data_IF_656055909853
#
_entry.id   IF_656055909853
#
_cell.length_a   1.000
_cell.length_b   1.000
_cell.length_c   1.000
_cell.angle_alpha   90.00
_cell.angle_beta   90.00
_cell.angle_gamma   90.00
#
_symmetry.space_group_name_H-M   'P 1'
#
loop_
_entity.id
_entity.type
_entity.pdbx_description
1 polymer ?
#
# COMPACT_ATOMS: atom_id res chain seq x y z
N UNK A 1 -8.81 19.75 -14.79
CA UNK A 1 -9.60 19.41 -13.13
C UNK A 1 -8.94 20.09 -11.85
N UNK A 2 -9.76 21.25 -12.04
CA UNK A 2 -9.50 22.14 -10.76
C UNK A 2 -8.93 22.04 -9.53
N UNK A 3 -9.68 20.48 -9.20
CA UNK A 3 -8.53 20.19 -7.22
C UNK A 3 -7.98 19.40 -7.95
N UNK A 4 -7.45 18.29 -8.77
CA UNK A 4 -5.83 17.78 -9.32
C UNK A 4 -4.86 19.26 -9.72
N UNK A 5 -5.48 19.99 -10.22
CA UNK A 5 -4.65 21.22 -10.91
C UNK A 5 -4.02 22.18 -9.46
N UNK A 6 -4.75 22.24 -8.53
CA UNK A 6 -4.21 22.91 -7.57
C UNK A 6 -3.48 22.02 -6.73
N UNK A 7 -3.26 20.94 -6.66
CA UNK A 7 -2.68 19.54 -5.68
C UNK A 7 -1.43 19.60 -6.51
N UNK A 8 -1.52 19.72 -7.75
CA UNK A 8 -0.29 19.80 -8.55
C UNK A 8 0.69 21.35 -8.66
N UNK A 9 -0.13 22.42 -8.65
CA UNK A 9 0.42 23.55 -8.30
C UNK A 9 0.69 23.34 -7.23
N UNK A 10 0.36 23.30 -5.90
CA UNK A 10 0.73 22.98 -4.36
C UNK A 10 1.77 21.99 -4.66
N UNK A 11 2.36 20.98 -5.24
CA UNK A 11 3.32 19.97 -5.21
C UNK A 11 4.25 20.97 -5.64
N UNK A 12 4.18 21.52 -6.57
CA UNK A 12 5.45 22.37 -7.48
C UNK A 12 5.93 23.34 -6.64
N UNK A 13 5.32 24.21 -6.15
CA UNK A 13 5.61 24.97 -5.20
C UNK A 13 6.20 24.95 -3.91
N UNK A 14 5.97 23.37 -3.58
CA UNK A 14 6.78 22.88 -2.38
C UNK A 14 7.71 21.68 -2.60
N UNK A 15 8.71 22.07 -3.31
CA UNK A 15 9.26 20.56 -3.60
C UNK A 15 10.30 19.65 -2.55
N UNK A 16 10.52 20.99 -1.20
CA UNK A 16 10.55 19.52 0.19
C UNK A 16 9.59 18.75 0.67
N UNK A 17 8.43 18.44 -0.02
CA UNK A 17 7.04 17.55 -0.01
C UNK A 17 7.39 16.43 -0.71
N UNK A 18 7.17 15.56 -0.26
CA UNK A 18 6.45 14.38 -1.04
C UNK A 18 4.95 14.55 -1.21
N UNK A 19 4.61 14.50 -1.97
CA UNK A 19 3.00 13.98 -2.71
C UNK A 19 2.63 13.25 -2.75
N UNK A 20 1.73 12.79 -2.21
CA UNK A 20 1.69 11.08 -2.47
C UNK A 20 0.11 11.00 -2.79
N UNK A 21 -0.28 10.16 -4.59
CA UNK A 21 -1.70 10.25 -4.27
C UNK A 21 -1.73 8.55 -4.30
N UNK A 22 -3.34 8.33 -3.18
CA UNK A 22 -3.58 6.82 -3.01
C UNK A 22 -4.78 6.48 -3.80
N UNK A 23 -5.04 5.53 -4.93
CA UNK A 23 -5.91 4.90 -5.55
C UNK A 23 -6.07 3.57 -5.74
N UNK A 24 -7.21 2.91 -6.26
CA UNK A 24 -7.76 1.77 -6.27
C UNK A 24 -8.44 1.78 -8.04
N UNK A 25 -7.90 2.72 -9.01
CA UNK A 25 -9.01 2.99 -9.94
C UNK A 25 -7.62 2.97 -11.28
N UNK A 26 -7.83 2.43 -12.88
CA UNK A 26 -7.18 2.71 -13.57
C UNK A 26 -7.39 3.87 -14.14
N UNK A 27 -8.19 4.96 -13.72
CA UNK A 27 -8.39 5.82 -14.41
C UNK A 27 -7.31 7.16 -14.13
N UNK A 28 -6.05 6.85 -14.90
CA UNK A 28 -4.95 8.02 -14.66
C UNK A 28 -4.77 8.88 -15.90
N UNK A 29 -5.61 9.49 -16.59
CA UNK A 29 -5.04 9.88 -18.51
C UNK A 29 -5.05 11.32 -17.87
N UNK A 30 -5.53 12.06 -17.02
CA UNK A 30 -4.95 13.10 -16.51
C UNK A 30 -3.67 13.06 -16.18
N UNK A 31 -3.43 12.49 -15.44
CA UNK A 31 -1.78 12.61 -15.14
C UNK A 31 -0.66 12.26 -16.20
N UNK A 32 -0.93 11.69 -17.47
CA UNK A 32 -1.18 11.17 -18.78
C UNK A 32 -0.54 12.49 -18.81
N UNK A 33 -1.46 13.11 -19.17
CA UNK A 33 -1.90 14.35 -20.25
C UNK A 33 -1.31 15.96 -19.62
N UNK A 34 -0.64 15.68 -18.16
CA UNK A 34 0.05 16.93 -17.42
C UNK A 34 1.44 16.74 -17.34
N UNK A 35 2.38 17.52 -17.07
CA UNK A 35 3.89 17.67 -16.19
C UNK A 35 3.48 17.51 -14.94
N UNK A 36 4.10 16.54 -14.80
CA UNK A 36 3.90 16.41 -13.11
C UNK A 36 4.74 17.03 -12.30
N UNK A 37 4.84 17.64 -11.02
CA UNK A 37 5.88 17.87 -10.79
C UNK A 37 6.56 16.26 -9.69
N UNK A 38 8.20 16.49 -9.80
CA UNK A 38 8.92 15.93 -9.48
C UNK A 38 9.24 14.98 -8.47
N UNK A 39 8.18 15.52 -7.60
CA UNK A 39 7.80 15.72 -5.72
C UNK A 39 6.82 14.48 -5.76
N UNK A 40 5.89 14.14 -7.23
CA UNK A 40 4.87 13.42 -7.09
C UNK A 40 5.20 12.12 -7.16
N UNK A 41 4.62 11.36 -5.87
CA UNK A 41 4.36 9.18 -5.97
C UNK A 41 3.14 9.21 -6.42
N UNK A 42 2.45 8.11 -6.77
CA UNK A 42 1.02 7.92 -6.83
C UNK A 42 1.25 6.35 -6.65
N UNK A 43 0.52 5.92 -5.76
CA UNK A 43 0.49 4.38 -5.39
C UNK A 43 -0.82 4.01 -5.34
N UNK A 44 -0.70 2.63 -5.14
CA UNK A 44 -2.24 1.36 -5.86
C UNK A 44 -2.39 0.73 -4.78
N UNK A 45 -3.49 0.74 -4.03
CA UNK A 45 -4.15 -0.77 -2.99
C UNK A 45 -3.86 -2.01 -3.67
N UNK A 46 -3.23 -2.97 -2.95
CA UNK A 46 -3.17 -4.13 -4.22
C UNK A 46 -3.96 -5.08 -3.48
N UNK A 47 -4.23 -6.05 -3.82
CA UNK A 47 -5.05 -7.29 -3.26
C UNK A 47 -5.35 -8.46 -4.07
N UNK A 48 -5.02 -9.64 -3.75
CA UNK A 48 -5.72 -10.63 -4.88
C UNK A 48 -7.14 -10.70 -5.36
N UNK A 49 -7.22 -11.00 -6.48
CA UNK A 49 -8.69 -10.75 -7.36
C UNK A 49 -9.80 -10.95 -6.56
N UNK A 50 -9.75 -12.14 -6.23
CA UNK A 50 -10.59 -13.02 -5.53
C UNK A 50 -11.13 -11.81 -4.45
N UNK A 51 -9.83 -11.19 -3.70
CA UNK A 51 -10.37 -10.20 -2.84
C UNK A 51 -11.00 -9.05 -2.98
N UNK A 52 -10.51 -8.61 -4.46
CA UNK A 52 -11.12 -7.13 -5.15
C UNK A 52 -12.47 -7.47 -5.34
N UNK A 53 -12.75 -8.89 -6.04
CA UNK A 53 -14.04 -9.29 -6.94
C UNK A 53 -15.20 -9.16 -5.67
N UNK A 54 -14.94 -9.54 -4.57
CA UNK A 54 -15.97 -9.72 -3.38
C UNK A 54 -16.29 -8.91 -1.83
N UNK A 55 -14.95 -8.05 -2.71
CA UNK A 55 -14.77 -6.93 -0.93
C UNK A 55 -14.80 -5.26 -1.53
N UNK A 56 -13.99 -5.43 -2.65
CA UNK A 56 -13.89 -3.90 -3.31
C UNK A 56 -14.31 -3.43 -4.55
N UNK A 57 -15.87 -3.41 -4.27
CA UNK A 57 -16.85 -3.15 -5.50
C UNK A 57 -16.20 -1.91 -6.23
N UNK A 58 -16.76 -1.37 -7.46
CA UNK A 58 -17.06 -0.52 -8.19
C UNK A 58 -15.12 0.08 -8.35
N UNK A 59 -14.37 -1.21 -7.94
CA UNK A 59 -13.02 -0.74 -7.76
C UNK A 59 -12.32 -1.31 -9.63
N UNK A 60 -11.28 -1.02 -10.02
CA UNK A 60 -10.39 -1.58 -10.78
C UNK A 60 -9.75 -2.93 -10.45
N UNK A 61 -9.49 -4.11 -10.99
CA UNK A 61 -9.30 -5.22 -10.84
C UNK A 61 -7.54 -4.69 -10.67
N UNK A 62 -7.11 -5.93 -10.18
CA UNK A 62 -5.82 -6.16 -10.03
C UNK A 62 -4.52 -5.67 -11.35
N UNK A 63 -4.76 -6.62 -12.20
CA UNK A 63 -4.19 -6.10 -13.76
C UNK A 63 -4.81 -5.17 -14.22
N UNK A 64 -5.58 -4.49 -14.07
CA UNK A 64 -5.87 -2.62 -14.19
C UNK A 64 -5.07 -2.11 -13.45
N UNK A 65 -5.24 -1.83 -12.06
CA UNK A 65 -4.09 -1.35 -11.28
C UNK A 65 -2.68 -1.58 -11.28
N UNK A 66 -2.36 -2.63 -11.51
CA UNK A 66 -0.85 -2.80 -11.98
C UNK A 66 -0.23 -2.12 -13.78
N UNK A 67 -1.01 -1.97 -14.64
CA UNK A 67 -1.40 -1.56 -15.41
C UNK A 67 -0.88 -0.06 -15.41
N UNK A 68 -1.68 0.43 -14.70
CA UNK A 68 -1.74 1.76 -14.37
C UNK A 68 -0.71 2.17 -14.16
N UNK A 69 0.24 1.79 -13.29
CA UNK A 69 1.10 2.18 -12.73
C UNK A 69 2.17 1.80 -13.43
N UNK A 70 2.67 1.03 -14.00
CA UNK A 70 3.46 0.97 -15.13
C UNK A 70 3.32 2.00 -16.26
N UNK A 71 2.09 2.50 -16.45
CA UNK A 71 2.21 3.46 -17.85
C UNK A 71 2.49 5.08 -16.81
N UNK A 72 2.27 5.04 -15.63
CA UNK A 72 2.86 6.23 -15.27
C UNK A 72 4.42 6.16 -14.51
N UNK A 73 4.49 5.23 -13.99
CA UNK A 73 6.04 5.16 -13.82
C UNK A 73 7.12 4.86 -15.06
N UNK A 74 6.50 4.45 -16.35
CA UNK A 74 7.23 4.91 -17.61
C UNK A 74 7.24 6.45 -18.26
N UNK A 75 6.33 7.31 -17.45
CA UNK A 75 6.50 8.88 -17.52
C UNK A 75 7.31 9.35 -16.81
N UNK A 76 8.48 8.46 -15.82
CA UNK A 76 8.91 8.54 -14.98
C UNK A 76 8.97 8.95 -13.67
N UNK A 77 7.06 8.62 -12.74
CA UNK A 77 6.53 8.97 -11.86
C UNK A 77 7.10 8.30 -11.15
N UNK A 78 7.47 8.44 -10.04
CA UNK A 78 7.49 7.30 -8.15
C UNK A 78 6.50 6.71 -8.26
N UNK A 79 6.26 4.90 -8.19
CA UNK A 79 5.37 4.67 -7.49
C UNK A 79 5.31 4.12 -6.42
N UNK A 80 4.27 3.64 -5.61
CA UNK A 80 4.14 2.69 -4.34
C UNK A 80 3.14 2.05 -4.29
N UNK A 81 3.15 0.67 -3.95
CA UNK A 81 2.33 0.22 -3.53
C UNK A 81 1.73 0.08 -1.90
N UNK A 82 0.29 -0.66 -1.89
CA UNK A 82 0.10 -0.61 -0.07
C UNK A 82 -0.98 -1.95 -0.50
N UNK A 83 -0.38 -2.81 0.50
CA UNK A 83 -0.98 -3.85 0.66
C UNK A 83 -1.38 -3.52 2.03
N UNK A 84 -3.14 -2.78 2.04
CA UNK A 84 -3.99 -2.86 3.02
C UNK A 84 -5.60 -3.06 2.75
N UNK A 85 -6.13 -3.60 3.16
CA UNK A 85 -5.79 -4.33 4.36
C UNK A 85 -4.87 -5.86 3.36
N UNK A 86 -4.13 -6.60 3.98
CA UNK A 86 -4.45 -8.31 3.35
C UNK A 86 -5.07 -9.01 4.72
N UNK A 87 -5.52 -9.70 3.53
CA UNK A 87 -6.85 -10.43 3.79
C UNK A 87 -6.17 -11.71 4.34
N UNK A 88 -6.44 -12.47 5.40
CA UNK A 88 -5.83 -13.89 6.12
C UNK A 88 -6.95 -15.01 5.39
N UNK A 89 -6.87 -16.15 4.32
CA UNK A 89 -8.13 -16.95 4.01
C UNK A 89 -7.03 -18.43 3.24
N UNK A 90 -7.71 -19.34 3.29
CA UNK A 90 -6.90 -20.43 2.33
C UNK A 90 -6.54 -20.06 1.64
N UNK A 91 -5.31 -20.41 0.80
CA UNK A 91 -4.59 -19.98 -0.12
C UNK A 91 -3.83 -18.51 -0.16
N UNK A 92 -4.32 -17.72 0.93
CA UNK A 92 -3.58 -16.49 0.63
C UNK A 92 -1.96 -16.33 0.36
N UNK A 93 -1.80 -17.21 1.31
CA UNK A 93 0.23 -17.26 0.69
C UNK A 93 0.34 -17.27 -0.81
N UNK A 94 -0.24 -18.46 -1.53
CA UNK A 94 0.17 -18.23 -2.91
C UNK A 94 -0.38 -17.49 -3.84
N UNK A 95 -1.25 -16.54 -3.49
CA UNK A 95 -2.25 -15.70 -3.76
C UNK A 95 -1.53 -14.18 -3.94
N UNK A 96 -1.06 -14.16 -2.75
CA UNK A 96 0.29 -12.59 -2.80
C UNK A 96 1.39 -12.87 -3.32
N UNK A 97 2.26 -14.66 -3.10
CA UNK A 97 3.35 -14.31 -3.68
C UNK A 97 3.23 -14.11 -5.35
N UNK A 98 1.93 -14.51 -5.58
CA UNK A 98 1.89 -13.80 -7.21
C UNK A 98 1.73 -12.93 -7.73
N UNK A 99 1.14 -12.06 -6.86
CA UNK A 99 1.22 -9.93 -7.04
C UNK A 99 2.61 -9.89 -6.61
N UNK A 100 3.11 -10.39 -6.15
CA UNK A 100 4.20 -9.74 -5.77
C UNK A 100 5.69 -10.37 -6.62
N UNK A 101 5.22 -11.69 -7.44
CA UNK A 101 6.62 -12.45 -8.50
C UNK A 101 6.04 -11.07 -9.70
N UNK A 102 4.79 -11.25 -9.64
CA UNK A 102 4.34 -10.21 -11.13
C UNK A 102 5.03 -8.60 -10.80
N UNK A 103 4.86 -7.98 -9.71
CA UNK A 103 5.41 -6.48 -9.20
C UNK A 103 7.22 -6.71 -9.72
N UNK A 104 7.74 -7.29 -9.24
CA UNK A 104 9.67 -7.88 -9.03
C UNK A 104 9.07 -8.04 -10.68
N UNK A 105 8.94 -8.35 -11.22
CA UNK A 105 8.84 -8.70 -12.81
C UNK A 105 8.45 -7.32 -13.92
N UNK A 106 7.75 -6.60 -13.02
CA UNK A 106 7.06 -5.91 -13.82
C UNK A 106 8.01 -4.41 -13.95
N UNK A 107 8.70 -4.32 -12.25
CA UNK A 107 8.94 -3.09 -11.82
C UNK A 107 10.61 -2.84 -11.71
N UNK A 108 11.68 -1.91 -11.78
CA UNK A 108 12.86 -2.05 -11.25
C UNK A 108 12.39 -1.59 -10.03
N UNK A 109 13.58 -1.77 -8.59
CA UNK A 109 13.29 -1.43 -7.13
C UNK A 109 13.34 0.50 -7.36
N UNK A 110 13.82 1.08 -8.51
CA UNK A 110 13.93 2.13 -8.71
C UNK A 110 13.06 3.43 -8.71
N UNK A 111 11.73 2.26 -9.57
CA UNK A 111 10.44 2.69 -9.85
C UNK A 111 9.66 2.64 -8.44
N UNK A 112 10.18 2.29 -6.93
CA UNK A 112 9.29 1.90 -6.46
C UNK A 112 9.52 2.75 -4.94
N UNK A 113 8.58 3.41 -4.63
CA UNK A 113 9.51 4.28 -3.52
C UNK A 113 9.25 3.48 -2.03
N UNK A 114 7.84 3.02 -2.35
CA UNK A 114 7.54 2.37 -0.55
C UNK A 114 6.60 1.28 -1.09
N UNK A 115 6.34 0.40 -0.26
CA UNK A 115 5.64 -0.93 -0.14
C UNK A 115 5.19 -0.96 1.21
N UNK A 116 3.71 -0.76 1.59
CA UNK A 116 2.99 -0.53 2.83
C UNK A 116 2.58 -1.56 2.75
N UNK A 117 2.29 -2.17 4.37
CA UNK A 117 1.47 -3.82 4.97
C UNK A 117 0.86 -3.49 5.86
N UNK A 118 -0.49 -3.57 5.75
CA UNK A 118 -0.85 -3.64 6.99
C UNK A 118 -2.45 -4.58 7.22
N UNK A 119 -2.85 -5.00 8.04
CA UNK A 119 -3.84 -6.17 7.96
C UNK A 119 -5.15 -5.16 8.38
N UNK A 120 -6.82 -5.71 8.34
CA UNK A 120 -7.56 -5.42 8.53
C UNK A 120 -7.85 -4.98 10.29
N UNK A 121 -8.47 -4.07 10.09
CA UNK A 121 -8.70 -3.50 11.39
C UNK A 121 -9.81 -2.47 11.19
N UNK A 122 -10.61 -2.95 12.41
CA UNK A 122 -11.48 -2.52 12.52
C UNK A 122 -12.04 -1.82 13.53
N UNK A 123 -12.41 -0.76 14.15
CA UNK A 123 -12.77 0.17 15.04
C UNK A 123 -14.55 -0.05 15.25
N UNK A 124 -14.77 -0.49 16.54
CA UNK A 124 -15.97 -0.99 17.17
C UNK A 124 -17.16 -0.06 16.13
N UNK A 125 -17.94 0.48 16.09
CA UNK A 125 -18.53 1.61 15.01
C UNK A 125 -18.44 0.90 13.66
N UNK A 126 -17.82 0.83 13.02
CA UNK A 126 -17.31 0.23 11.47
C UNK A 126 -17.97 -1.09 11.37
N UNK A 127 -17.86 -2.02 12.33
CA UNK A 127 -18.65 -3.01 12.42
C UNK A 127 -20.20 -2.95 12.61
N UNK A 128 -20.50 -2.36 13.67
CA UNK A 128 -21.63 -2.37 13.45
C UNK A 128 -22.28 -1.51 11.99
N UNK A 129 -21.80 -0.96 11.90
CA UNK A 129 -22.30 -0.21 10.33
C UNK A 129 -22.45 -1.14 9.03
N UNK A 130 -21.30 -1.75 9.39
CA UNK A 130 -20.97 -3.17 8.01
C UNK A 130 -22.45 -3.92 8.18
N UNK A 131 -22.66 -4.42 9.40
CA UNK A 131 -23.47 -5.25 9.92
C UNK A 131 -25.32 -4.75 9.64
N UNK A 132 -25.48 -3.22 9.73
CA UNK A 132 -26.41 -2.64 9.46
C UNK A 132 -26.86 -1.87 7.85
N UNK A 133 -25.83 -1.95 7.22
CA UNK A 133 -25.87 -1.99 5.48
C UNK A 133 -26.39 -3.46 4.84
N UNK A 134 -26.65 -4.48 5.15
CA UNK A 134 -26.68 -5.79 4.82
C UNK A 134 -25.88 -6.38 3.62
N UNK A 135 -24.92 -5.74 3.54
CA UNK A 135 -23.68 -5.41 2.15
C UNK A 135 -23.34 -7.19 2.43
N UNK A 136 -23.26 -8.26 1.78
CA UNK A 136 -23.34 -9.56 1.61
C UNK A 136 -21.21 -9.35 2.27
N UNK A 137 -21.02 -9.93 2.82
CA UNK A 137 -19.22 -9.48 3.29
C UNK A 137 -19.13 -10.56 4.22
N UNK A 138 -17.39 -11.42 3.50
CA UNK A 138 -17.37 -12.59 4.16
C UNK A 138 -16.28 -11.83 5.24
N UNK A 139 -16.01 -10.47 5.39
CA UNK A 139 -14.86 -10.35 6.29
C UNK A 139 -15.00 -9.67 7.66
N UNK A 140 -16.53 -9.92 7.71
CA UNK A 140 -16.80 -10.32 8.81
C UNK A 140 -16.82 -11.55 9.74
N UNK A 141 -16.64 -12.67 9.07
CA UNK A 141 -16.24 -14.07 9.26
C UNK A 141 -14.52 -14.38 10.01
N UNK A 142 -14.37 -13.29 10.10
CA UNK A 142 -12.51 -13.55 10.08
C UNK A 142 -12.28 -13.65 11.69
N UNK A 143 -11.12 -14.32 12.07
CA UNK A 143 -11.42 -14.71 13.46
C UNK A 143 -10.75 -12.46 13.93
N UNK A 144 -10.89 -12.35 14.81
CA UNK A 144 -10.47 -11.20 15.54
C UNK A 144 -10.42 -10.75 16.64
N UNK A 145 -9.33 -10.41 17.30
CA UNK A 145 -8.84 -10.21 18.45
C UNK A 145 -8.50 -8.68 18.71
N UNK A 146 -8.71 -8.35 20.09
CA UNK A 146 -8.47 -6.86 20.19
C UNK A 146 -7.27 -6.68 20.49
N UNK A 147 -6.71 -5.30 19.38
CA UNK A 147 -5.42 -4.81 18.92
C UNK A 147 -5.57 -3.66 19.55
N UNK A 148 -5.13 -2.91 20.65
CA UNK A 148 -5.50 -1.85 20.96
C UNK A 148 -6.26 -1.16 20.75
N UNK A 149 -7.53 -1.51 21.15
CA UNK A 149 -9.28 -1.09 20.77
C UNK A 149 -9.66 -0.93 19.71
N UNK A 150 -9.12 -1.91 18.72
CA UNK A 150 -9.68 -1.94 17.25
C UNK A 150 -9.47 -3.75 17.35
N UNK A 151 -10.40 -4.21 16.77
CA UNK A 151 -10.56 -5.83 16.14
C UNK A 151 -9.06 -6.23 14.84
N UNK A 152 -8.63 -6.79 15.06
CA UNK A 152 -7.54 -7.17 14.00
C UNK A 152 -7.56 -8.83 14.37
N UNK A 153 -6.51 -9.35 13.46
CA UNK A 153 -5.93 -11.02 13.52
C UNK A 153 -5.28 -10.78 14.87
N UNK A 154 -5.39 -12.11 15.24
CA UNK A 154 -4.13 -12.38 16.21
C UNK A 154 -3.04 -12.22 15.74
N UNK A 155 -1.73 -12.16 16.85
CA UNK A 155 -0.76 -11.83 16.34
C UNK A 155 0.11 -12.72 15.77
N UNK A 156 -0.14 -14.07 16.46
CA UNK A 156 0.51 -15.26 15.35
C UNK A 156 -0.13 -15.42 13.73
N UNK A 157 -1.00 -14.92 13.78
CA UNK A 157 -2.12 -14.79 12.29
C UNK A 157 -0.82 -13.31 11.50
N UNK A 158 -0.79 -12.51 12.15
CA UNK A 158 -0.25 -10.83 12.11
C UNK A 158 1.44 -11.67 11.39
N UNK A 159 1.97 -12.43 12.37
CA UNK A 159 3.05 -12.45 12.03
C UNK A 159 3.21 -13.50 11.02
N UNK A 160 2.68 -14.87 10.68
CA UNK A 160 2.55 -15.67 9.48
C UNK A 160 1.97 -14.46 8.23
N UNK A 161 1.33 -13.58 7.86
CA UNK A 161 0.77 -12.79 7.22
C UNK A 161 2.05 -11.55 6.23
N UNK A 162 2.38 -11.27 7.48
CA UNK A 162 4.02 -10.03 7.50
C UNK A 162 4.71 -10.78 6.87
N UNK A 163 5.38 -11.55 7.47
CA UNK A 163 5.81 -12.68 7.49
C UNK A 163 6.25 -13.29 5.89
N UNK A 164 5.49 -13.64 5.77
CA UNK A 164 4.46 -13.85 3.82
C UNK A 164 5.15 -13.35 2.92
N UNK A 165 4.55 -12.03 3.01
CA UNK A 165 4.79 -11.04 2.56
C UNK A 165 5.94 -10.43 2.10
N UNK A 166 6.75 -10.11 3.47
CA UNK A 166 8.00 -9.34 3.51
C UNK A 166 9.01 -10.38 2.66
N UNK A 167 9.18 -11.87 3.17
CA UNK A 167 9.80 -13.07 2.51
C UNK A 167 9.93 -12.94 0.92
N UNK A 168 8.89 -12.65 0.40
CA UNK A 168 8.63 -12.89 -0.82
C UNK A 168 8.97 -11.38 -1.59
N UNK A 169 9.21 -10.58 -0.55
CA UNK A 169 10.04 -9.55 -1.19
C UNK A 169 11.83 -9.28 -0.81
N UNK A 170 12.14 -9.80 -0.65
CA UNK A 170 13.63 -10.41 -0.43
C UNK A 170 14.30 -9.86 -1.31
N UNK A 171 13.86 -9.58 -3.07
CA UNK A 171 14.91 -8.96 -3.77
C UNK A 171 15.13 -7.27 -3.61
N UNK A 172 13.97 -7.01 -3.20
CA UNK A 172 13.67 -5.44 -3.01
C UNK A 172 14.33 -5.40 -1.75
N UNK A 173 14.33 -5.80 -0.63
CA UNK A 173 14.89 -5.50 0.90
C UNK A 173 16.45 -4.74 0.63
N UNK A 174 16.44 -3.53 1.48
CA UNK A 174 17.33 -2.66 1.23
C UNK A 174 17.39 -1.50 -0.32
N UNK A 175 16.54 -1.87 -0.89
CA UNK A 175 16.35 -1.26 -2.40
C UNK A 175 14.85 -1.10 -1.89
N UNK A 176 13.77 -1.06 -1.58
CA UNK A 176 12.59 0.00 -1.91
C UNK A 176 12.19 0.03 0.17
N UNK A 177 11.54 1.15 0.58
CA UNK A 177 11.52 1.58 1.94
C UNK A 177 9.86 0.76 2.17
N UNK A 178 9.85 -0.02 3.03
CA UNK A 178 8.44 -0.98 4.00
C UNK A 178 8.39 -0.37 4.85
N UNK A 179 7.06 -0.65 5.14
CA UNK A 179 6.93 -0.05 6.59
C UNK A 179 5.68 -0.74 7.01
N UNK A 180 5.37 -0.60 8.22
CA UNK A 180 3.82 -1.32 8.29
C UNK A 180 2.61 -0.60 9.05
N UNK A 181 1.64 -0.63 8.44
CA UNK A 181 0.62 0.58 8.82
C UNK A 181 -0.29 -0.09 9.76
N UNK A 182 -0.26 0.43 10.95
CA UNK A 182 -1.16 0.62 11.78
C UNK A 182 -0.46 -0.11 12.97
N UNK A 183 0.86 -1.14 13.01
CA UNK A 183 0.93 -2.56 13.76
C UNK A 183 1.84 -1.79 14.84
N UNK A 184 1.53 -2.59 15.26
CA UNK A 184 2.81 -2.96 16.89
C UNK A 184 3.88 -2.93 16.72
N UNK A 185 4.92 -2.47 17.78
CA UNK A 185 6.40 -2.59 16.86
C UNK A 185 6.86 -3.84 17.44
N UNK A 186 6.16 -4.92 18.41
CA UNK A 186 6.35 -6.27 18.06
C UNK A 186 6.30 -6.86 16.93
N UNK A 187 5.27 -6.75 16.11
CA UNK A 187 5.46 -6.99 14.79
C UNK A 187 6.37 -6.79 13.63
N UNK A 188 6.95 -5.45 14.40
CA UNK A 188 8.03 -5.54 13.69
C UNK A 188 9.45 -5.96 13.46
N UNK A 189 9.53 -6.00 15.00
CA UNK A 189 10.78 -6.90 15.43
C UNK A 189 10.93 -8.17 14.82
N UNK A 190 9.59 -9.13 14.93
CA UNK A 190 9.57 -10.31 14.98
C UNK A 190 9.68 -10.52 13.31
N UNK A 191 8.95 -9.38 12.26
CA UNK A 191 9.31 -9.64 10.79
C UNK A 191 9.99 -9.47 10.16
N UNK A 192 10.59 -8.13 10.52
CA UNK A 192 11.88 -7.28 9.65
C UNK A 192 13.00 -7.45 10.92
N UNK A 193 12.88 -7.49 11.81
CA UNK A 193 14.13 -7.59 12.46
C UNK A 193 14.59 -6.37 13.84
N UNK A 194 13.46 -5.16 13.14
CA UNK A 194 14.13 -3.96 13.48
C UNK A 194 12.82 -3.20 13.28
N UNK A 195 12.57 -2.06 14.03
CA UNK A 195 11.26 -1.23 14.31
C UNK A 195 12.21 0.05 14.75
N UNK A 196 11.38 0.88 14.24
CA UNK A 196 11.61 2.74 14.38
C UNK A 196 11.55 3.04 15.80
N UNK A 197 12.43 3.63 16.37
CA UNK A 197 12.54 4.75 18.21
C UNK A 197 11.33 5.23 18.10
N UNK A 198 10.90 6.19 17.14
CA UNK A 198 9.91 6.93 17.28
C UNK A 198 9.31 7.38 15.76
N UNK A 199 8.03 7.91 15.34
CA UNK A 199 7.09 7.98 14.47
C UNK A 199 8.53 9.34 13.46
N UNK A 200 8.76 10.32 13.87
CA UNK A 200 9.79 10.85 13.19
C UNK A 200 11.32 10.24 12.99
N UNK A 201 11.55 9.60 13.42
CA UNK A 201 12.27 8.75 12.99
C UNK A 201 12.05 7.48 11.69
N UNK A 202 10.99 7.42 12.03
CA UNK A 202 9.84 6.40 10.38
C UNK A 202 9.91 7.73 9.57
N UNK A 203 9.35 9.10 9.54
CA UNK A 203 9.09 9.94 8.61
C UNK A 203 10.15 10.30 8.13
N UNK A 204 11.41 10.58 8.47
CA UNK A 204 12.68 10.86 8.52
C UNK A 204 12.99 9.64 7.52
N UNK A 205 12.78 8.85 7.25
CA UNK A 205 13.46 7.80 7.01
C UNK A 205 12.95 7.29 5.63
N UNK A 206 11.71 7.34 5.48
CA UNK A 206 10.54 7.41 4.57
C UNK A 206 10.63 8.51 3.52
N UNK A 207 11.00 9.59 3.59
CA UNK A 207 11.14 10.69 3.40
C UNK A 207 12.55 10.76 3.17
N UNK A 208 13.45 10.42 3.51
CA UNK A 208 14.99 10.41 2.48
C UNK A 208 14.83 8.94 1.63
N UNK A 209 14.19 8.05 2.08
CA UNK A 209 14.62 7.08 0.94
C UNK A 209 13.68 7.19 -0.37
N UNK A 210 12.30 7.81 -0.64
CA UNK A 210 11.64 8.00 -1.18
C UNK A 210 12.27 9.40 -1.95
N UNK A 211 12.59 10.29 -1.56
CA UNK A 211 13.07 11.25 -2.00
C UNK A 211 14.21 10.90 -3.09
N UNK A 212 15.23 10.08 -2.24
CA UNK A 212 16.56 9.90 -3.25
C UNK A 212 16.12 9.21 -3.90
N UNK A 213 14.70 8.81 -4.60
CA UNK A 213 14.42 8.25 -5.97
C UNK A 213 13.92 9.00 -7.01
N UNK A 214 13.41 10.46 -6.19
CA UNK A 214 12.74 11.52 -6.82
C UNK A 214 13.40 12.12 -8.00
N UNK A 215 13.78 12.76 -9.16
CA UNK A 215 14.38 13.66 -10.02
C UNK A 215 13.86 15.34 -9.45
N UNK A 216 13.52 15.13 -8.09
CA UNK A 216 13.85 16.51 -7.93
C UNK A 216 15.37 17.41 -7.52
N UNK A 217 15.13 18.19 -8.21
CA UNK A 217 16.09 19.11 -8.21
C UNK A 217 16.29 20.60 -7.15
#
# INVERSE_FOLDING_TARGET
NGILDAQLDFAGKNPNVIFEFKTKTKNIDYFLSVDLPPNIMVCWSLNPQIIIDHEEHFTASLEERITAARRLSNKGVIIGFHFHPIVHYEGFEKDYNKIINTLISTFSADEVGMISLGTLTFIKPAIKSLRSLGIPSKVLQIPMEDASGKYSYPIETKEKIFGTVWNAFTPWHNKVFFYFCMEERNLWKTVMGTCYKSNNDFENALFKNVFSKMNVS
#
